data_IF_671348684175
#
_entry.id   IF_671348684175
#
_cell.length_a   1.000
_cell.length_b   1.000
_cell.length_c   1.000
_cell.angle_alpha   90.00
_cell.angle_beta   90.00
_cell.angle_gamma   90.00
#
_symmetry.space_group_name_H-M   'P 1'
#
loop_
_entity.id
_entity.type
_entity.pdbx_description
1 polymer ?
#
# COMPACT_ATOMS: atom_id res chain seq x y z
N UNK A 1 21.41 -6.02 31.97
CA UNK A 1 22.21 -6.72 30.77
C UNK A 1 21.38 -7.07 29.56
N UNK A 2 20.42 -8.37 29.99
CA UNK A 2 19.45 -8.71 28.65
C UNK A 2 18.55 -7.59 27.98
N UNK A 3 17.73 -6.55 28.73
CA UNK A 3 17.27 -5.75 27.96
C UNK A 3 18.17 -4.71 26.52
N UNK A 4 19.57 -4.35 27.20
CA UNK A 4 20.16 -3.12 25.98
C UNK A 4 20.55 -4.43 24.67
N UNK A 5 20.92 -5.69 24.78
CA UNK A 5 21.35 -6.62 24.20
C UNK A 5 19.83 -6.84 22.92
N UNK A 6 18.83 -7.05 23.64
CA UNK A 6 17.63 -6.83 23.06
C UNK A 6 17.39 -5.50 22.00
N UNK A 7 17.50 -4.58 22.53
CA UNK A 7 17.35 -3.21 21.98
C UNK A 7 18.31 -3.08 20.53
N UNK A 8 19.59 -3.92 21.30
CA UNK A 8 20.82 -3.35 19.94
C UNK A 8 20.43 -4.21 19.13
N UNK A 9 20.13 -5.58 19.27
CA UNK A 9 19.38 -6.49 18.22
C UNK A 9 17.90 -6.07 17.52
N UNK A 10 17.30 -5.18 18.19
CA UNK A 10 15.90 -5.00 17.62
C UNK A 10 16.20 -3.13 16.66
N UNK A 11 17.02 -2.64 17.19
CA UNK A 11 17.74 -1.35 16.47
C UNK A 11 18.24 -2.14 15.35
N UNK A 12 19.64 -2.82 14.91
CA UNK A 12 20.08 -3.79 13.67
C UNK A 12 19.12 -3.49 12.89
N UNK A 13 17.98 -4.87 13.56
CA UNK A 13 17.01 -5.35 12.13
C UNK A 13 16.09 -4.47 11.84
N UNK A 14 15.93 -3.39 12.19
CA UNK A 14 15.06 -1.95 11.92
C UNK A 14 15.46 -1.47 10.85
N UNK A 15 16.68 -0.95 11.18
CA UNK A 15 18.16 -0.68 9.68
C UNK A 15 17.85 -1.57 9.01
N UNK A 16 17.99 -2.64 8.93
CA UNK A 16 18.27 -3.98 7.66
C UNK A 16 16.75 -3.47 7.31
N UNK A 17 15.91 -3.46 7.95
CA UNK A 17 14.55 -3.33 6.82
C UNK A 17 14.11 -1.86 6.24
N UNK A 18 14.72 -0.74 6.85
CA UNK A 18 14.69 0.00 6.45
C UNK A 18 15.56 0.53 5.59
N UNK A 19 16.47 -0.07 5.48
CA UNK A 19 17.29 0.14 3.67
C UNK A 19 17.34 -1.37 2.72
N UNK A 20 16.26 -1.67 2.72
CA UNK A 20 15.03 -2.53 1.40
C UNK A 20 13.69 -1.77 1.45
N UNK A 21 13.60 -0.43 1.82
CA UNK A 21 12.74 0.10 0.99
C UNK A 21 12.88 1.14 0.02
N UNK A 22 12.20 1.27 -0.95
CA UNK A 22 11.82 1.73 -2.25
C UNK A 22 12.37 3.36 -2.47
N UNK A 23 13.31 3.83 -2.34
CA UNK A 23 13.70 5.17 -1.94
C UNK A 23 13.18 6.32 -2.34
N UNK A 24 11.86 5.51 -3.56
CA UNK A 24 11.17 6.42 -4.09
C UNK A 24 9.89 7.17 -3.52
N UNK A 25 9.55 6.31 -2.06
CA UNK A 25 8.25 6.67 -1.39
C UNK A 25 9.31 7.34 -0.22
N UNK A 26 10.28 7.82 -0.13
CA UNK A 26 11.20 8.99 1.03
C UNK A 26 10.07 10.35 1.26
N UNK A 27 9.46 10.64 2.35
CA UNK A 27 8.94 11.83 2.38
C UNK A 27 7.80 11.80 2.38
N UNK A 28 6.88 10.93 2.11
CA UNK A 28 5.52 10.69 1.82
C UNK A 28 4.53 10.49 3.64
N UNK A 29 3.90 11.10 3.43
CA UNK A 29 3.13 11.05 4.71
C UNK A 29 3.34 9.38 5.14
N UNK A 30 3.24 9.27 6.06
CA UNK A 30 3.24 7.65 6.59
C UNK A 30 4.55 6.87 5.98
N UNK A 31 5.06 7.21 5.14
CA UNK A 31 6.13 6.16 5.48
C UNK A 31 7.49 6.81 5.39
N UNK A 32 7.70 7.06 5.98
CA UNK A 32 9.44 7.23 6.67
C UNK A 32 9.71 6.61 7.81
N UNK A 33 9.00 5.85 8.85
CA UNK A 33 8.99 4.72 9.45
C UNK A 33 7.85 4.37 10.02
N UNK A 34 7.35 2.91 10.40
CA UNK A 34 6.49 2.08 10.58
C UNK A 34 5.96 2.83 11.75
N UNK A 35 6.75 3.42 12.62
CA UNK A 35 6.55 3.61 13.86
C UNK A 35 4.98 5.14 14.02
N UNK A 36 4.57 6.15 13.49
CA UNK A 36 3.67 6.69 13.07
C UNK A 36 2.83 5.90 13.15
N UNK A 37 2.29 5.05 11.70
CA UNK A 37 0.97 4.26 11.60
C UNK A 37 0.54 3.09 12.98
N UNK A 38 2.00 2.51 13.65
CA UNK A 38 1.20 1.87 14.70
C UNK A 38 0.75 2.78 15.82
N UNK A 39 1.55 3.66 16.40
CA UNK A 39 0.62 4.58 17.06
C UNK A 39 -1.07 5.43 16.55
N UNK A 40 -0.93 5.86 15.52
CA UNK A 40 -2.21 6.00 15.00
C UNK A 40 -3.39 4.54 14.96
N UNK A 41 -2.70 3.55 14.34
CA UNK A 41 -3.81 2.34 14.82
C UNK A 41 -3.95 1.59 16.21
N UNK A 42 -2.84 2.22 16.97
CA UNK A 42 -2.99 1.44 18.31
C UNK A 42 -4.04 3.01 19.55
N UNK A 43 -3.91 3.88 18.40
CA UNK A 43 -5.13 4.96 19.04
C UNK A 43 -6.49 4.99 18.70
N UNK A 44 -6.25 4.18 17.60
CA UNK A 44 -7.88 4.07 16.87
C UNK A 44 -8.60 2.74 17.54
N UNK A 45 -7.62 1.75 18.12
CA UNK A 45 -8.07 0.47 18.67
C UNK A 45 -8.93 1.17 20.09
N UNK A 46 -8.15 1.52 20.98
CA UNK A 46 -8.07 2.56 22.11
C UNK A 46 -9.34 2.85 22.09
N UNK A 47 -9.31 4.14 20.81
CA UNK A 47 -10.91 5.06 20.55
C UNK A 47 -11.77 3.90 20.86
N UNK A 48 -12.07 3.35 19.52
CA UNK A 48 -13.27 2.41 19.15
C UNK A 48 -13.49 1.31 20.09
N UNK A 49 -12.54 0.66 21.23
CA UNK A 49 -12.78 -0.43 22.28
C UNK A 49 -13.19 0.18 23.51
N UNK A 50 -12.76 1.51 23.90
CA UNK A 50 -12.66 1.85 25.25
C UNK A 50 -13.41 3.38 25.17
N UNK A 51 -12.99 4.37 24.53
CA UNK A 51 -13.61 5.35 24.69
C UNK A 51 -14.94 6.15 24.09
N UNK A 52 -15.05 4.87 23.09
CA UNK A 52 -16.11 5.49 22.72
C UNK A 52 -17.40 4.76 23.16
N UNK A 53 -17.73 3.14 23.67
CA UNK A 53 -18.80 2.52 24.44
C UNK A 53 -18.80 3.77 25.59
N UNK A 54 -17.71 4.13 26.28
CA UNK A 54 -18.08 4.85 27.64
C UNK A 54 -18.46 6.18 27.85
N UNK A 55 -18.06 6.96 26.28
CA UNK A 55 -18.95 7.98 25.22
C UNK A 55 -20.16 7.68 25.17
N UNK A 56 -20.87 6.44 24.61
CA UNK A 56 -22.12 6.52 23.93
C UNK A 56 -23.26 6.01 25.19
N UNK A 57 -22.38 5.25 26.43
CA UNK A 57 -23.33 5.12 27.43
C UNK A 57 -24.25 5.69 27.70
N UNK A 58 -24.38 7.10 27.69
CA UNK A 58 -25.30 8.23 28.32
C UNK A 58 -26.03 8.72 27.26
N UNK A 59 -25.72 8.13 25.73
CA UNK A 59 -26.27 9.18 24.80
C UNK A 59 -26.99 8.17 23.95
N UNK A 60 -28.42 8.86 23.09
CA UNK A 60 -28.91 8.36 22.29
C UNK A 60 -28.22 7.88 20.62
N UNK A 61 -28.64 6.34 20.51
CA UNK A 61 -27.73 6.53 19.01
C UNK A 61 -28.18 7.57 17.97
N UNK A 62 -26.60 8.31 17.84
CA UNK A 62 -27.01 9.04 16.44
C UNK A 62 -27.58 8.58 15.27
N UNK A 63 -27.78 9.48 14.31
CA UNK A 63 -28.56 8.82 13.27
C UNK A 63 -28.16 9.38 12.17
N UNK A 64 -26.27 8.62 11.69
CA UNK A 64 -25.78 8.52 11.00
C UNK A 64 -25.87 8.58 9.53
N UNK A 65 -27.21 8.08 8.89
CA UNK A 65 -27.49 7.81 7.85
C UNK A 65 -26.95 8.57 6.61
N UNK A 66 -27.45 10.08 6.59
CA UNK A 66 -26.41 10.78 5.30
C UNK A 66 -25.09 10.73 5.30
N UNK A 67 -24.90 10.86 6.01
CA UNK A 67 -23.02 10.60 6.51
C UNK A 67 -22.49 9.35 6.14
N UNK A 68 -23.18 8.19 6.17
CA UNK A 68 -22.73 6.95 5.83
C UNK A 68 -23.04 6.83 4.47
N UNK A 69 -24.31 7.11 3.43
CA UNK A 69 -24.08 7.43 2.40
C UNK A 69 -23.07 8.15 1.65
N UNK A 70 -22.64 9.36 1.97
CA UNK A 70 -21.96 10.01 1.64
C UNK A 70 -20.46 9.25 1.60
N UNK A 71 -20.14 8.75 2.68
CA UNK A 71 -19.01 7.51 2.94
C UNK A 71 -18.93 6.51 1.49
N UNK A 72 -19.80 5.93 1.70
CA UNK A 72 -19.87 4.75 0.87
C UNK A 72 -19.95 5.47 -1.20
N UNK A 73 -20.54 6.04 -0.94
CA UNK A 73 -20.50 7.08 -2.57
C UNK A 73 -19.09 7.61 -2.87
N UNK A 74 -18.35 8.03 -1.89
CA UNK A 74 -16.82 8.45 -1.92
C UNK A 74 -16.33 7.17 -2.01
N UNK A 75 -16.44 5.91 -1.10
CA UNK A 75 -15.75 4.72 -1.23
C UNK A 75 -15.75 4.15 -2.98
N UNK A 76 -16.67 4.47 -3.56
CA UNK A 76 -17.01 3.22 -4.56
C UNK A 76 -16.00 4.48 -5.78
N UNK A 77 -16.15 6.09 -5.43
CA UNK A 77 -15.72 6.93 -6.69
C UNK A 77 -14.32 6.93 -6.20
N UNK A 78 -13.52 6.88 -5.05
CA UNK A 78 -12.51 6.54 -4.97
C UNK A 78 -11.72 5.16 -5.81
N UNK A 79 -12.55 4.16 -5.48
CA UNK A 79 -12.41 2.75 -5.62
C UNK A 79 -12.25 3.26 -7.32
N UNK A 80 -13.29 3.62 -8.13
CA UNK A 80 -13.09 4.03 -9.65
C UNK A 80 -12.27 4.54 -10.31
N UNK A 81 -11.74 5.58 -9.66
CA UNK A 81 -10.49 6.47 -10.10
C UNK A 81 -9.32 5.83 -9.60
N UNK A 82 -9.28 5.00 -8.43
CA UNK A 82 -7.58 4.21 -8.06
C UNK A 82 -7.63 2.72 -9.52
N UNK A 83 -8.74 2.40 -9.85
CA UNK A 83 -8.93 1.33 -11.11
C UNK A 83 -8.43 2.47 -12.54
N UNK A 84 -9.09 3.19 -12.81
CA UNK A 84 -8.82 3.74 -13.77
C UNK A 84 -6.75 4.69 -13.73
N UNK A 85 -6.25 4.83 -12.32
CA UNK A 85 -4.85 4.72 -12.34
C UNK A 85 -4.66 3.74 -12.76
N UNK A 86 -4.62 2.83 -12.26
CA UNK A 86 -4.01 1.28 -11.99
C UNK A 86 -3.83 0.98 -13.87
N UNK A 87 -5.22 0.95 -14.55
CA UNK A 87 -4.98 0.74 -15.92
C UNK A 87 -4.02 1.12 -16.92
N UNK A 88 -3.90 2.57 -16.52
CA UNK A 88 -3.44 3.91 -17.10
C UNK A 88 -1.79 3.57 -16.57
N UNK A 89 -1.24 3.25 -15.58
CA UNK A 89 0.14 2.87 -14.63
C UNK A 89 0.66 1.75 -15.57
N UNK A 90 -0.11 1.05 -16.02
CA UNK A 90 0.95 0.11 -16.55
C UNK A 90 -0.29 -1.49 -17.91
N UNK A 91 -1.40 -1.84 -17.25
CA UNK A 91 -2.46 -2.60 -17.69
C UNK A 91 -2.92 -2.10 -18.98
N UNK A 92 -2.49 -0.80 -18.86
CA UNK A 92 -3.18 -0.20 -20.59
C UNK A 92 -2.28 0.25 -21.40
N UNK A 93 -0.62 0.24 -21.12
CA UNK A 93 0.21 1.02 -21.41
C UNK A 93 1.33 0.00 -22.11
N UNK A 94 1.15 -1.27 -21.58
CA UNK A 94 2.54 -2.15 -22.11
C UNK A 94 2.81 -3.28 -21.34
N UNK A 95 1.96 -3.66 -20.07
CA UNK A 95 2.25 -4.65 -19.30
C UNK A 95 1.69 -5.36 -19.25
N UNK A 96 2.44 -6.79 -19.38
CA UNK A 96 1.47 -7.78 -19.70
C UNK A 96 0.53 -8.53 -18.60
N UNK A 97 -0.52 -9.37 -19.03
CA UNK A 97 -1.58 -10.08 -17.73
C UNK A 97 -0.45 -11.15 -17.18
N UNK A 98 0.61 -11.06 -17.30
CA UNK A 98 1.54 -12.04 -16.71
C UNK A 98 2.51 -11.36 -15.49
N UNK A 99 3.55 -11.97 -15.29
CA UNK A 99 4.53 -11.49 -14.46
C UNK A 99 5.39 -10.93 -14.75
N UNK A 100 5.20 -9.23 -14.98
CA UNK A 100 6.16 -8.09 -14.96
C UNK A 100 6.49 -7.57 -13.52
N UNK A 101 7.62 -7.66 -14.01
CA UNK A 101 8.87 -6.97 -12.68
C UNK A 101 8.42 -5.63 -12.34
N UNK A 102 8.77 -5.32 -10.96
CA UNK A 102 8.38 -3.89 -10.33
C UNK A 102 9.13 -3.12 -11.65
N UNK A 103 9.31 -1.90 -12.22
CA UNK A 103 9.83 -0.94 -12.74
C UNK A 103 10.72 -0.13 -11.17
N UNK A 104 11.79 -0.38 -11.19
CA UNK A 104 12.14 1.00 -9.95
C UNK A 104 12.59 2.61 -11.01
N UNK A 105 12.82 2.50 -11.99
CA UNK A 105 13.24 3.95 -12.80
C UNK A 105 12.29 4.94 -12.52
N UNK A 106 12.96 6.11 -12.72
CA UNK A 106 12.06 7.57 -12.53
C UNK A 106 11.25 7.78 -14.25
N UNK A 107 11.06 6.37 -15.05
CA UNK A 107 9.75 6.73 -16.06
C UNK A 107 8.56 7.25 -15.75
N UNK A 108 8.12 8.64 -15.98
CA UNK A 108 6.72 8.76 -15.91
C UNK A 108 5.79 7.57 -15.51
N UNK A 109 5.73 7.22 -16.51
CA UNK A 109 4.84 5.69 -16.31
C UNK A 109 5.28 5.00 -14.54
N UNK A 110 6.39 4.51 -14.31
CA UNK A 110 6.92 4.07 -12.92
C UNK A 110 6.65 4.83 -11.82
N UNK A 111 6.57 6.32 -11.88
CA UNK A 111 6.11 7.18 -11.19
C UNK A 111 4.91 7.10 -11.04
N UNK A 112 3.31 6.44 -11.97
CA UNK A 112 2.45 6.66 -11.50
C UNK A 112 1.76 5.20 -10.56
N UNK A 113 2.68 4.31 -11.38
CA UNK A 113 2.25 3.28 -10.22
C UNK A 113 2.82 3.78 -8.82
N UNK A 114 3.46 4.40 -8.37
CA UNK A 114 3.88 4.65 -6.99
C UNK A 114 2.88 5.14 -6.30
N UNK A 115 1.70 5.86 -6.95
CA UNK A 115 1.29 6.99 -6.04
C UNK A 115 -0.72 5.57 -6.21
N UNK A 116 -0.27 4.69 -6.89
CA UNK A 116 -1.86 3.80 -6.16
C UNK A 116 -1.27 2.56 -5.35
N UNK A 117 -2.04 2.53 -4.18
CA UNK A 117 -1.97 1.92 -3.40
C UNK A 117 -2.90 0.20 -3.54
N UNK A 118 -1.46 -0.42 -3.31
CA UNK A 118 -1.72 -1.72 -3.95
C UNK A 118 -2.76 -3.04 -2.81
N UNK A 119 -3.63 -2.05 -2.45
CA UNK A 119 -5.01 -2.82 -1.93
C UNK A 119 -5.55 -3.67 -2.33
N UNK A 120 -5.55 -5.15 -2.32
CA UNK A 120 -5.96 -5.99 -2.95
C UNK A 120 -7.36 -6.07 -3.42
N UNK A 121 -8.08 -7.59 -4.56
CA UNK A 121 -9.34 -7.53 -4.02
C UNK A 121 -9.61 -8.29 -5.70
N UNK A 122 -9.44 -8.14 -6.54
CA UNK A 122 -9.55 -8.71 -7.82
C UNK A 122 -8.99 -8.82 -8.98
N UNK A 123 -8.21 -7.45 -9.32
CA UNK A 123 -6.99 -7.45 -10.72
C UNK A 123 -5.95 -7.81 -10.05
N UNK A 124 -5.44 -7.58 -9.15
CA UNK A 124 -3.80 -7.77 -8.91
C UNK A 124 -3.88 -9.58 -8.34
N UNK A 125 -4.57 -10.18 -7.99
CA UNK A 125 -4.76 -11.67 -7.73
C UNK A 125 -4.32 -11.97 -9.02
N UNK A 126 -4.97 -12.00 -10.32
CA UNK A 126 -5.00 -12.45 -11.15
C UNK A 126 -3.40 -12.70 -11.72
N UNK A 127 -2.67 -11.51 -11.09
CA UNK A 127 -1.03 -11.46 -11.49
C UNK A 127 -0.54 -11.89 -10.38
N UNK A 128 -0.96 -12.29 -8.91
CA UNK A 128 0.04 -13.01 -8.36
C UNK A 128 -0.14 -14.82 -8.45
N UNK A 129 -1.34 -14.80 -9.38
CA UNK A 129 -1.86 -16.39 -9.52
C UNK A 129 -0.85 -16.44 -10.73
N UNK A 130 -0.63 -15.82 -11.71
CA UNK A 130 -0.01 -16.13 -12.52
C UNK A 130 1.85 -16.06 -11.97
N UNK A 131 1.81 -15.47 -11.01
CA UNK A 131 3.44 -15.56 -11.21
C UNK A 131 3.64 -16.67 -10.11
N UNK A 132 2.95 -17.31 -9.97
CA UNK A 132 2.90 -18.90 -9.43
C UNK A 132 3.15 -20.08 -9.94
N UNK A 133 2.61 -19.63 -11.03
CA UNK A 133 2.59 -20.87 -12.36
C UNK A 133 3.60 -20.29 -13.70
N UNK A 134 3.80 -19.67 -13.54
CA UNK A 134 4.89 -18.95 -14.47
C UNK A 134 6.23 -19.93 -14.70
N UNK A 135 7.31 -20.39 -15.25
CA UNK A 135 7.95 -20.91 -15.24
C UNK A 135 9.17 -19.63 -14.81
N UNK A 136 9.80 -19.52 -14.17
CA UNK A 136 10.91 -18.90 -13.95
C UNK A 136 11.58 -18.27 -14.94
N UNK A 137 11.32 -17.02 -15.70
CA UNK A 137 12.18 -16.21 -16.78
C UNK A 137 13.57 -15.78 -16.17
N UNK A 138 14.70 -16.17 -16.77
CA UNK A 138 15.63 -15.79 -15.96
C UNK A 138 15.94 -14.02 -16.47
N UNK A 139 16.40 -13.62 -14.92
CA UNK A 139 16.20 -11.84 -15.47
C UNK A 139 17.37 -12.03 -16.50
N UNK A 140 16.75 -11.39 -17.53
CA UNK A 140 18.06 -10.20 -18.48
C UNK A 140 18.10 -9.28 -18.23
N UNK A 141 18.73 -8.16 -17.26
CA UNK A 141 19.30 -6.98 -17.73
C UNK A 141 18.98 -6.27 -19.17
N UNK A 142 18.78 -5.76 -19.65
CA UNK A 142 19.25 -4.66 -20.96
C UNK A 142 18.09 -5.53 -21.92
N UNK A 143 17.23 -4.82 -23.04
CA UNK A 143 17.67 -3.92 -24.07
C UNK A 143 16.67 -2.82 -23.84
N UNK A 144 17.10 -1.43 -24.11
CA UNK A 144 16.23 -0.83 -25.37
C UNK A 144 14.90 -1.02 -25.95
N UNK A 145 13.83 0.13 -25.62
CA UNK A 145 13.17 0.72 -26.61
C UNK A 145 14.13 0.57 -27.81
N UNK A 146 13.38 0.52 -29.35
CA UNK A 146 13.82 1.23 -30.53
C UNK A 146 11.99 1.09 -31.37
N UNK A 147 11.54 2.06 -31.33
CA UNK A 147 10.66 2.38 -31.82
C UNK A 147 10.96 2.05 -33.66
N UNK A 148 10.59 0.79 -34.20
CA UNK A 148 10.15 0.70 -35.28
C UNK A 148 9.48 -0.52 -35.62
#
# INVERSE_FOLDING_TARGET
>A
MAFNEFTSRAVHLYDEFLKKGDPRVDGWFLMDSPLPQAVFLISYIYFVTSLGPRLMENRKAFTLRPILIVYNFSSVALSLYMCYEFVMSGWGTGYSFQCDLVDYSHSPQAMRVRYTPRNQGTVMDLKRFTCIVAPAVPYQGTSTVPLS
#
